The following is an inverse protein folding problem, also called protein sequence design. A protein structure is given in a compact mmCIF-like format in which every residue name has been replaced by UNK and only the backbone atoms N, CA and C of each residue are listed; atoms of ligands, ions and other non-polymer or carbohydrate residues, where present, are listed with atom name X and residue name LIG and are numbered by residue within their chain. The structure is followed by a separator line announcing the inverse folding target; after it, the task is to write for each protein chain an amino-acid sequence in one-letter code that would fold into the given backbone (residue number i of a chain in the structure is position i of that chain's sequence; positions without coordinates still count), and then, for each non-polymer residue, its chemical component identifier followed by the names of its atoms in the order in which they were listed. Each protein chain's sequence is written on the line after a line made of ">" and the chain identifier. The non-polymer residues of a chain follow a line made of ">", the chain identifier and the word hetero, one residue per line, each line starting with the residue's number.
data_IF_876435418784
#
_entry.id   IF_876435418784
#
_cell.length_a   1.000
_cell.length_b   1.000
_cell.length_c   1.000
_cell.angle_alpha   90.00
_cell.angle_beta   90.00
_cell.angle_gamma   90.00
#
_symmetry.space_group_name_H-M   'P 1'
#
loop_
_entity.id
_entity.type
_entity.pdbx_description
1 polymer ?
#
# COMPACT_ATOMS: atom_id res chain seq x y z
N UNK A 1 -11.59 27.35 -58.19
CA UNK A 1 -10.38 27.10 -58.90
C UNK A 1 -9.54 27.34 -58.30
N UNK A 2 -8.57 26.46 -58.65
CA UNK A 2 -7.12 26.03 -58.06
C UNK A 2 -5.97 26.94 -58.74
N UNK A 3 -4.92 27.30 -58.92
CA UNK A 3 -3.97 26.53 -58.55
C UNK A 3 -3.11 26.47 -57.26
N UNK A 4 -2.35 25.39 -57.18
CA UNK A 4 -1.31 24.25 -57.55
C UNK A 4 -0.01 24.84 -57.83
N UNK A 5 1.12 24.29 -57.31
CA UNK A 5 2.30 24.74 -57.76
C UNK A 5 3.50 24.73 -56.74
N UNK A 6 4.16 24.48 -56.16
CA UNK A 6 5.31 23.22 -56.46
C UNK A 6 5.67 22.51 -55.42
N UNK A 7 6.42 21.52 -55.32
CA UNK A 7 7.45 20.25 -55.38
C UNK A 7 8.91 20.55 -54.93
N UNK A 8 9.30 19.43 -54.04
CA UNK A 8 10.71 19.12 -54.73
C UNK A 8 11.46 18.96 -53.19
N UNK A 9 11.58 18.58 -52.34
CA UNK A 9 13.02 17.12 -52.45
C UNK A 9 14.12 17.59 -51.68
N UNK A 10 14.72 16.63 -51.10
CA UNK A 10 15.84 16.17 -51.30
C UNK A 10 16.03 14.93 -50.44
N UNK A 11 16.61 13.59 -50.31
CA UNK A 11 17.04 13.00 -49.46
C UNK A 11 18.33 12.80 -49.62
N UNK A 12 19.67 13.33 -48.71
CA UNK A 12 20.50 12.69 -48.52
C UNK A 12 21.22 11.97 -47.32
N UNK A 13 21.61 10.78 -47.73
CA UNK A 13 22.24 9.61 -47.14
C UNK A 13 23.49 10.27 -46.68
N UNK A 14 24.47 10.20 -45.62
CA UNK A 14 26.28 10.71 -45.64
C UNK A 14 25.80 9.12 -44.55
N UNK A 15 26.38 8.30 -44.93
CA UNK A 15 27.73 7.34 -44.01
C UNK A 15 28.84 8.10 -43.78
N UNK A 16 30.00 8.31 -42.94
CA UNK A 16 31.24 8.16 -42.66
C UNK A 16 31.46 8.39 -41.11
N UNK A 17 32.19 6.63 -41.02
CA UNK A 17 32.80 6.59 -40.02
C UNK A 17 34.25 7.16 -39.72
N UNK A 18 34.84 7.79 -38.81
CA UNK A 18 36.32 8.35 -38.91
C UNK A 18 36.48 9.10 -37.25
N UNK A 19 37.54 8.30 -36.68
CA UNK A 19 38.10 8.71 -35.17
C UNK A 19 39.33 9.49 -35.57
N UNK A 20 38.90 10.62 -34.74
CA UNK A 20 40.09 10.72 -33.47
C UNK A 20 40.74 12.50 -33.55
N UNK A 21 40.63 12.86 -32.14
CA UNK A 21 41.30 13.37 -31.28
C UNK A 21 41.00 15.66 -31.38
N UNK A 22 40.95 16.08 -30.71
CA UNK A 22 40.87 16.90 -29.94
C UNK A 22 41.14 18.66 -30.20
N UNK A 23 40.45 19.55 -29.70
CA UNK A 23 39.71 20.86 -29.47
C UNK A 23 39.03 21.11 -28.66
N UNK A 24 38.77 21.82 -27.61
CA UNK A 24 38.13 23.18 -26.60
C UNK A 24 37.12 23.37 -27.26
N UNK A 25 36.28 23.92 -26.24
CA UNK A 25 34.81 24.33 -26.17
C UNK A 25 33.94 24.88 -26.96
N UNK A 26 32.76 24.70 -26.17
CA UNK A 26 30.95 25.03 -26.53
C UNK A 26 30.40 24.04 -25.64
N UNK A 27 30.32 23.18 -24.75
CA UNK A 27 29.33 22.28 -25.15
C UNK A 27 28.37 22.76 -23.99
N UNK A 28 27.28 23.14 -24.76
CA UNK A 28 25.96 23.33 -24.63
C UNK A 28 25.83 22.32 -23.45
N UNK A 29 24.97 22.44 -22.35
CA UNK A 29 24.07 21.55 -21.25
C UNK A 29 23.48 20.68 -22.07
N UNK A 30 23.87 19.48 -22.61
CA UNK A 30 22.94 18.32 -22.51
C UNK A 30 22.02 18.07 -21.35
N UNK A 31 20.95 18.74 -21.40
CA UNK A 31 20.42 18.49 -20.66
C UNK A 31 19.88 16.91 -20.60
N UNK A 32 20.64 16.29 -19.61
CA UNK A 32 20.43 14.93 -19.11
C UNK A 32 18.75 15.26 -18.65
N UNK A 33 18.23 14.10 -19.23
CA UNK A 33 16.69 13.82 -18.81
C UNK A 33 16.97 13.15 -17.51
N UNK A 34 16.82 14.21 -16.37
CA UNK A 34 16.51 13.48 -14.87
C UNK A 34 15.65 12.37 -15.33
N UNK A 35 16.00 11.17 -15.26
CA UNK A 35 15.27 10.15 -15.53
C UNK A 35 14.66 10.17 -14.19
N UNK A 36 13.70 10.85 -13.97
CA UNK A 36 12.43 10.65 -12.42
C UNK A 36 12.81 9.13 -12.54
N UNK A 37 13.32 8.50 -11.63
CA UNK A 37 13.00 7.16 -10.98
C UNK A 37 11.65 6.58 -11.14
N UNK A 38 10.60 6.97 -11.90
CA UNK A 38 9.64 6.23 -11.77
C UNK A 38 9.54 5.46 -10.69
N UNK A 39 8.73 5.63 -9.06
CA UNK A 39 8.57 4.53 -8.09
C UNK A 39 8.05 3.63 -8.76
N UNK A 40 8.61 1.99 -8.46
CA UNK A 40 7.70 1.04 -8.84
C UNK A 40 7.36 0.18 -8.18
N UNK A 41 6.46 -0.51 -8.00
CA UNK A 41 5.81 -1.63 -7.58
C UNK A 41 6.60 -2.78 -7.58
N UNK A 42 7.04 -2.91 -6.26
CA UNK A 42 7.99 -4.06 -6.31
C UNK A 42 7.73 -5.40 -5.50
N UNK A 43 5.90 -5.63 -4.90
CA UNK A 43 5.36 -6.29 -4.16
C UNK A 43 5.33 -7.60 -4.65
N UNK A 44 5.11 -7.63 -6.45
CA UNK A 44 4.88 -8.44 -7.22
C UNK A 44 2.86 -8.62 -7.36
N UNK A 45 2.13 -7.77 -6.70
CA UNK A 45 0.80 -7.76 -6.49
C UNK A 45 0.69 -6.89 -7.31
N UNK A 46 -0.38 -6.61 -8.10
CA UNK A 46 -0.88 -5.70 -9.03
C UNK A 46 -1.71 -4.69 -8.10
N UNK A 47 -1.64 -3.71 -8.98
CA UNK A 47 -2.35 -2.17 -8.35
C UNK A 47 -3.45 -2.16 -9.44
N UNK A 48 -4.31 -1.36 -9.02
CA UNK A 48 -5.91 -1.10 -9.99
C UNK A 48 -5.24 -0.17 -11.06
N UNK A 49 -5.79 -0.34 -11.80
CA UNK A 49 -5.73 0.42 -13.11
C UNK A 49 -5.72 1.80 -13.09
N UNK A 50 -4.73 2.57 -13.54
CA UNK A 50 -4.45 4.09 -13.57
C UNK A 50 -3.95 4.28 -11.78
N UNK A 51 -3.30 3.74 -11.04
CA UNK A 51 -3.31 3.39 -9.86
C UNK A 51 -1.51 4.15 -10.27
N UNK A 52 -1.35 4.94 -9.10
CA UNK A 52 0.39 5.84 -9.38
C UNK A 52 0.90 5.35 -8.11
N UNK A 53 2.26 4.49 -8.21
CA UNK A 53 3.01 4.62 -6.66
C UNK A 53 3.69 5.94 -6.19
N UNK A 54 3.55 6.13 -5.41
CA UNK A 54 3.75 7.71 -4.78
C UNK A 54 4.93 7.46 -3.35
N UNK A 55 4.80 6.13 -2.82
CA UNK A 55 5.80 5.78 -2.13
C UNK A 55 6.08 4.64 -2.14
N UNK A 56 7.41 4.15 -2.44
CA UNK A 56 7.88 2.93 -1.51
C UNK A 56 9.47 2.66 -0.99
N UNK A 57 9.20 1.90 0.14
CA UNK A 57 9.89 1.94 1.27
C UNK A 57 9.83 0.44 1.86
N UNK A 58 11.13 0.33 2.42
CA UNK A 58 11.92 -0.85 3.07
C UNK A 58 10.60 -1.15 4.61
N UNK A 59 10.13 -1.94 4.89
CA UNK A 59 9.05 -2.78 5.37
C UNK A 59 9.91 -3.53 6.59
N UNK A 60 9.95 -3.46 8.11
CA UNK A 60 10.12 -4.37 9.42
C UNK A 60 9.18 -4.16 10.54
N UNK A 61 9.06 -4.89 10.56
CA UNK A 61 8.23 -5.31 12.14
C UNK A 61 8.37 -6.10 12.81
N UNK A 62 9.07 -6.22 14.36
CA UNK A 62 9.17 -7.57 15.04
C UNK A 62 7.56 -7.83 15.81
N UNK A 63 6.87 -8.74 15.57
CA UNK A 63 5.42 -9.12 16.31
C UNK A 63 5.95 -10.65 17.18
N UNK A 64 5.29 -10.16 18.32
CA UNK A 64 5.44 -10.46 19.40
C UNK A 64 4.53 -12.24 19.60
N UNK A 65 4.73 -12.84 20.25
CA UNK A 65 3.95 -14.17 21.20
C UNK A 65 2.37 -13.69 20.74
N UNK A 66 2.11 -12.70 21.80
CA UNK A 66 0.94 -12.20 22.25
C UNK A 66 0.05 -11.23 21.16
N UNK A 67 1.06 -11.34 20.12
CA UNK A 67 0.20 -10.07 19.04
C UNK A 67 0.40 -10.91 17.20
N UNK A 68 0.82 -12.55 17.51
CA UNK A 68 0.77 -13.46 16.29
C UNK A 68 -0.31 -13.67 15.59
N UNK A 69 -1.12 -14.04 17.62
CA UNK A 69 -2.86 -14.42 16.56
C UNK A 69 -3.42 -13.52 16.16
N UNK A 70 -2.92 -12.01 16.02
CA UNK A 70 -3.77 -10.74 15.92
C UNK A 70 -3.39 -10.15 15.02
N UNK A 71 -2.33 -9.89 14.55
CA UNK A 71 -1.45 -9.51 13.18
C UNK A 71 -1.94 -10.08 11.91
N UNK A 72 -2.83 -9.65 10.89
CA UNK A 72 -2.98 -10.22 9.54
C UNK A 72 -1.79 -10.41 8.90
N UNK A 73 -0.59 -10.09 9.24
CA UNK A 73 0.63 -9.95 8.53
C UNK A 73 1.53 -11.36 9.06
N UNK A 74 0.98 -11.60 10.52
CA UNK A 74 2.32 -12.85 10.57
C UNK A 74 1.69 -14.24 10.42
N UNK A 75 0.70 -14.28 9.99
CA UNK A 75 -0.24 -15.73 9.37
C UNK A 75 0.04 -16.80 10.74
N UNK A 76 -0.01 -16.14 11.63
CA UNK A 76 -0.46 -16.71 13.22
C UNK A 76 1.23 -17.22 13.99
N UNK A 77 2.58 -16.88 13.22
CA UNK A 77 3.63 -16.94 14.19
C UNK A 77 4.64 -15.68 14.52
N UNK A 78 5.33 -15.46 15.64
CA UNK A 78 6.25 -15.11 16.04
C UNK A 78 7.19 -14.21 15.23
N UNK A 79 7.26 -13.43 15.37
CA UNK A 79 9.20 -13.13 14.62
C UNK A 79 9.05 -11.86 13.81
N UNK A 80 10.34 -11.36 13.26
CA UNK A 80 10.50 -10.61 12.46
C UNK A 80 10.01 -10.32 11.03
N UNK A 81 9.11 -9.46 10.24
CA UNK A 81 8.95 -9.67 9.29
C UNK A 81 9.07 -8.30 8.66
N UNK A 82 10.07 -8.83 7.33
CA UNK A 82 10.98 -7.71 6.83
C UNK A 82 11.00 -7.73 5.28
N UNK A 83 10.70 -6.52 4.74
CA UNK A 83 10.50 -6.43 3.27
C UNK A 83 10.27 -5.19 2.39
N UNK A 84 9.42 -5.21 1.59
CA UNK A 84 8.87 -3.67 1.28
C UNK A 84 6.95 -3.39 1.48
N UNK A 85 7.09 -2.00 1.61
CA UNK A 85 6.08 -1.00 1.84
C UNK A 85 5.63 -0.60 0.70
N UNK A 86 4.79 -0.33 -0.76
CA UNK A 86 3.99 0.54 -1.61
C UNK A 86 2.86 1.43 -1.33
N UNK A 87 2.98 2.39 -1.62
CA UNK A 87 1.89 3.36 -1.14
C UNK A 87 1.31 4.24 -2.70
N UNK A 88 0.59 3.91 -2.82
CA UNK A 88 -0.46 4.23 -4.19
C UNK A 88 -1.57 4.72 -4.20
N UNK A 89 -1.63 5.61 -5.19
CA UNK A 89 -3.09 6.72 -5.24
C UNK A 89 -3.66 5.76 -6.55
N UNK A 90 -4.86 5.73 -5.94
CA UNK A 90 -5.75 5.97 -7.42
C UNK A 90 -6.85 6.86 -7.42
N UNK A 91 -6.85 7.28 -9.05
CA UNK A 91 -7.94 7.62 -9.04
C UNK A 91 -9.69 6.97 -8.84
N UNK A 92 -9.46 6.25 -8.61
CA UNK A 92 -10.94 4.81 -8.50
C UNK A 92 -11.71 5.53 -7.05
N UNK A 93 -12.79 5.99 -7.21
CA UNK A 93 -13.70 5.63 -5.85
C UNK A 93 -13.34 4.65 -4.63
N UNK A 94 -13.24 4.87 -3.50
CA UNK A 94 -13.59 4.03 -2.95
C UNK A 94 -14.04 2.45 -3.07
N UNK A 95 -15.19 2.48 -3.33
CA UNK A 95 -16.57 1.31 -3.27
C UNK A 95 -15.74 0.69 -4.86
N UNK A 96 -15.16 1.24 -5.74
CA UNK A 96 -14.48 1.17 -7.04
C UNK A 96 -13.30 0.17 -7.03
N UNK A 97 -12.26 0.42 -5.46
CA UNK A 97 -10.74 0.21 -5.06
C UNK A 97 -11.19 -1.29 -4.07
N UNK A 98 -12.26 -0.88 -3.79
CA UNK A 98 -12.87 -2.04 -2.88
C UNK A 98 -13.53 -3.24 -3.31
N UNK A 99 -14.29 -3.15 -4.40
CA UNK A 99 -14.54 -3.72 -4.81
C UNK A 99 -13.48 -5.17 -5.89
N UNK A 100 -12.91 -3.79 -6.51
CA UNK A 100 -11.48 -4.36 -7.54
C UNK A 100 -10.44 -5.90 -5.85
N UNK A 101 -10.57 -4.65 -4.85
CA UNK A 101 -9.43 -5.71 -3.71
C UNK A 101 -10.00 -7.27 -3.35
N UNK A 102 -11.53 -6.67 -3.88
CA UNK A 102 -12.26 -8.33 -3.64
C UNK A 102 -12.29 -9.07 -4.66
N UNK A 103 -12.30 -8.50 -5.85
CA UNK A 103 -11.60 -9.38 -7.59
C UNK A 103 -10.57 -10.34 -6.70
N UNK A 104 -9.68 -9.19 -6.65
CA UNK A 104 -8.12 -9.59 -6.20
C UNK A 104 -8.31 -11.20 -4.95
N UNK A 105 -8.91 -11.13 -3.99
CA UNK A 105 -9.49 -12.54 -3.11
C UNK A 105 -10.20 -13.56 -3.90
N UNK A 106 -11.31 -13.47 -4.58
CA UNK A 106 -11.81 -14.56 -5.50
C UNK A 106 -11.31 -14.73 -6.36
N UNK A 107 -10.34 -14.04 -7.23
CA UNK A 107 -9.14 -14.37 -8.37
C UNK A 107 -7.93 -13.59 -8.10
N UNK A 108 -7.12 -14.75 -7.32
CA UNK A 108 -5.42 -14.09 -6.84
C UNK A 108 -4.55 -14.26 -7.96
N UNK A 109 -3.32 -13.51 -8.07
CA UNK A 109 -2.62 -13.02 -8.91
C UNK A 109 -1.83 -14.53 -9.06
N UNK A 110 -1.66 -14.77 -10.01
CA UNK A 110 -0.75 -16.17 -10.26
C UNK A 110 0.47 -16.46 -9.13
N UNK A 111 0.92 -17.53 -8.51
CA UNK A 111 1.48 -17.67 -7.40
C UNK A 111 1.27 -17.21 -5.72
N UNK A 112 -0.02 -16.46 -5.80
CA UNK A 112 -0.80 -15.84 -4.96
C UNK A 112 -1.81 -16.56 -4.64
N UNK A 113 -2.04 -17.01 -3.23
CA UNK A 113 -3.74 -17.38 -2.40
C UNK A 113 -4.22 -16.34 -2.19
N UNK A 114 -5.36 -16.18 -1.88
CA UNK A 114 -5.85 -15.81 -0.55
C UNK A 114 -5.94 -16.44 0.57
N UNK A 115 -5.40 -15.57 1.62
CA UNK A 115 -5.89 -16.56 3.04
C UNK A 115 -6.73 -15.84 3.77
N UNK A 116 -8.10 -16.56 3.53
CA UNK A 116 -9.45 -15.88 4.30
C UNK A 116 -9.44 -16.45 5.76
N UNK A 117 -8.09 -17.42 6.23
CA UNK A 117 -8.60 -17.34 7.37
C UNK A 117 -8.04 -15.94 8.76
N UNK A 118 -6.30 -15.76 7.94
CA UNK A 118 -5.64 -14.27 8.37
C UNK A 118 -6.59 -13.33 8.02
N UNK A 119 -7.39 -12.92 6.97
CA UNK A 119 -8.22 -11.79 6.98
C UNK A 119 -9.53 -12.12 7.99
N UNK A 120 -10.50 -13.09 7.96
CA UNK A 120 -11.01 -13.17 9.05
C UNK A 120 -10.98 -13.15 10.50
N UNK A 121 -9.73 -13.38 10.80
CA UNK A 121 -8.87 -13.50 12.19
C UNK A 121 -9.43 -11.87 12.55
N UNK A 122 -9.62 -11.21 11.73
CA UNK A 122 -10.14 -9.41 11.76
C UNK A 122 -11.35 -9.55 11.43
N UNK A 123 -12.28 -10.26 11.34
CA UNK A 123 -13.68 -10.10 10.63
C UNK A 123 -14.76 -9.27 10.87
N UNK A 124 -14.77 -8.72 12.08
CA UNK A 124 -15.52 -7.95 13.02
C UNK A 124 -15.05 -6.70 12.47
N UNK A 125 -13.55 -6.21 12.46
CA UNK A 125 -12.78 -5.38 12.55
C UNK A 125 -12.70 -4.62 10.45
N UNK A 126 -12.61 -5.90 10.15
CA UNK A 126 -13.16 -5.57 8.47
C UNK A 126 -14.45 -4.84 8.08
N UNK A 127 -15.48 -5.29 8.67
CA UNK A 127 -17.08 -4.96 8.82
C UNK A 127 -17.16 -3.37 9.45
N UNK A 128 -16.35 -3.12 10.30
CA UNK A 128 -15.84 -2.10 11.07
C UNK A 128 -15.55 -0.77 9.81
N UNK A 129 -13.73 -1.60 9.50
CA UNK A 129 -12.88 -0.92 8.55
C UNK A 129 -14.22 -0.39 7.43
N UNK A 130 -14.37 -1.02 6.77
CA UNK A 130 -15.55 -0.82 5.64
C UNK A 130 -16.35 0.69 5.74
N UNK A 131 -17.05 0.59 7.18
CA UNK A 131 -17.85 1.71 7.28
C UNK A 131 -17.00 2.84 7.43
N UNK A 132 -15.57 2.78 7.60
CA UNK A 132 -14.20 3.63 7.80
C UNK A 132 -13.61 4.44 6.85
N UNK A 133 -14.38 3.63 5.62
CA UNK A 133 -13.14 3.93 4.43
C UNK A 133 -11.98 3.29 4.47
N UNK A 134 -11.80 2.19 4.72
CA UNK A 134 -10.61 0.87 5.13
C UNK A 134 -11.71 -0.43 4.10
N UNK A 135 -11.04 -0.79 3.46
CA UNK A 135 -11.12 -2.64 3.61
C UNK A 135 -9.60 -3.21 3.04
N UNK A 136 -9.56 -4.36 3.60
CA UNK A 136 -8.38 -5.01 3.37
C UNK A 136 -8.11 -6.43 3.56
N UNK A 137 -7.55 -6.78 2.24
CA UNK A 137 -7.35 -8.07 1.74
C UNK A 137 -5.54 -8.91 2.47
N UNK A 138 -5.92 -9.80 3.02
CA UNK A 138 -4.47 -11.21 2.99
C UNK A 138 -4.27 -11.93 2.34
N UNK A 139 -2.79 -11.91 1.74
CA UNK A 139 -2.36 -13.02 0.47
C UNK A 139 -1.36 -13.60 1.07
N UNK A 140 -0.85 -14.81 0.25
CA UNK A 140 0.39 -15.31 0.75
C UNK A 140 0.65 -16.44 -0.55
N UNK A 141 1.47 -16.51 -0.47
CA UNK A 141 2.70 -17.43 -1.26
C UNK A 141 1.50 -18.85 -1.22
N UNK A 142 1.39 -19.28 -3.00
CA UNK A 142 0.76 -20.72 -3.14
C UNK A 142 1.49 -22.19 -2.98
N UNK A 143 2.73 -21.23 -3.37
CA UNK A 143 4.24 -22.31 -3.65
C UNK A 143 4.55 -23.11 -2.28
N UNK A 144 3.94 -22.52 -0.94
CA UNK A 144 3.95 -23.85 0.10
C UNK A 144 5.04 -22.00 0.94
N UNK A 145 5.65 -21.30 0.79
CA UNK A 145 6.51 -20.38 1.63
C UNK A 145 5.00 -19.65 2.52
N UNK A 146 4.59 -19.88 3.16
CA UNK A 146 3.58 -19.46 4.38
C UNK A 146 4.77 -18.58 5.42
N UNK A 147 5.74 -18.12 4.71
CA UNK A 147 6.64 -17.40 5.48
C UNK A 147 6.31 -15.44 4.72
N UNK A 148 5.79 -15.92 3.58
CA UNK A 148 5.54 -14.53 2.58
C UNK A 148 4.17 -14.02 2.93
N UNK A 149 3.77 -12.72 3.33
CA UNK A 149 2.45 -12.87 3.58
C UNK A 149 2.60 -11.48 2.67
N UNK A 150 1.17 -11.05 1.81
CA UNK A 150 0.98 -9.46 1.11
C UNK A 150 -0.33 -9.31 1.66
N UNK A 151 -0.06 -8.18 3.04
CA UNK A 151 -1.47 -7.35 3.25
C UNK A 151 -1.76 -6.14 2.19
N UNK A 152 -3.00 -5.99 2.00
CA UNK A 152 -3.28 -4.96 0.94
C UNK A 152 -4.89 -4.33 1.24
N UNK A 153 -4.52 -2.87 1.80
CA UNK A 153 -5.16 -1.88 2.52
C UNK A 153 -5.98 -1.10 1.19
N UNK A 154 -7.15 -0.55 1.13
CA UNK A 154 -7.80 0.21 0.06
C UNK A 154 -8.16 1.22 1.22
N UNK A 155 -8.19 2.33 1.18
CA UNK A 155 -8.39 3.43 2.01
C UNK A 155 -9.16 4.95 1.22
N UNK A 156 -9.99 5.19 1.79
CA UNK A 156 -10.15 6.89 1.76
C UNK A 156 -9.68 7.71 2.89
N UNK A 157 -8.46 8.76 2.37
CA UNK A 157 -7.44 8.95 3.45
C UNK A 157 -8.61 9.99 3.99
N UNK A 158 -10.06 10.82 3.37
CA UNK A 158 -10.44 11.95 4.09
C UNK A 158 -11.30 10.76 4.67
N UNK A 159 -12.32 10.04 4.40
CA UNK A 159 -13.36 9.19 5.31
C UNK A 159 -12.13 8.57 6.64
N UNK A 160 -11.32 8.14 6.55
CA UNK A 160 -10.54 7.41 7.06
C UNK A 160 -10.20 8.88 8.41
N UNK A 161 -9.27 9.85 7.83
CA UNK A 161 -8.85 11.22 8.82
C UNK A 161 -9.98 11.18 9.65
N UNK A 162 -11.40 12.12 8.99
CA UNK A 162 -12.54 11.90 9.77
C UNK A 162 -13.36 11.01 11.02
N UNK A 163 -12.96 9.46 10.32
CA UNK A 163 -13.60 8.71 11.80
C UNK A 163 -12.77 8.86 12.50
N UNK A 164 -11.33 7.85 12.12
CA UNK A 164 -10.21 7.56 12.56
C UNK A 164 -9.50 8.56 13.74
N UNK A 165 -9.88 9.78 12.72
CA UNK A 165 -8.91 11.33 13.59
C UNK A 165 -9.57 11.55 15.16
N UNK A 166 -11.18 11.28 15.15
CA UNK A 166 -12.11 11.04 16.18
C UNK A 166 -11.77 10.34 17.39
N UNK A 167 -11.55 8.54 16.48
CA UNK A 167 -11.12 7.34 17.11
C UNK A 167 -10.04 7.17 17.75
N UNK A 168 -8.89 7.67 17.32
CA UNK A 168 -7.36 8.21 17.71
C UNK A 168 -7.69 9.19 18.99
N UNK A 169 -8.52 10.18 19.03
CA UNK A 169 -8.47 11.26 19.96
C UNK A 169 -9.06 10.28 21.24
N UNK A 170 -9.67 9.73 21.25
CA UNK A 170 -10.47 8.72 22.03
C UNK A 170 -9.49 7.26 22.35
N UNK A 171 -8.56 7.33 21.51
CA UNK A 171 -7.55 5.73 21.79
C UNK A 171 -6.58 6.68 22.79
N UNK A 172 -6.42 8.07 22.42
CA UNK A 172 -5.27 8.66 22.90
C UNK A 172 -5.32 8.82 24.75
N UNK A 173 -6.98 9.20 24.73
CA UNK A 173 -8.08 9.70 25.84
C UNK A 173 -7.38 7.85 26.61
N UNK A 174 -7.90 7.02 26.13
CA UNK A 174 -8.23 5.51 26.81
C UNK A 174 -6.69 5.10 26.93
N UNK A 175 -5.50 5.58 26.35
CA UNK A 175 -4.07 5.14 27.01
C UNK A 175 -3.61 5.95 27.97
N UNK A 176 -3.86 7.37 28.07
CA UNK A 176 -4.12 7.77 28.94
C UNK A 176 -4.55 7.74 30.53
N UNK A 177 -5.57 6.67 30.61
CA UNK A 177 -6.48 6.03 31.90
C UNK A 177 -5.37 5.13 32.34
N UNK A 178 -5.56 4.86 33.62
CA UNK A 178 -4.94 3.81 34.58
C UNK A 178 -5.04 2.46 34.06
N UNK A 179 -3.93 1.72 34.08
CA UNK A 179 -4.13 0.53 33.49
C UNK A 179 -5.42 -0.43 34.35
N UNK A 180 -5.69 -0.33 35.73
CA UNK A 180 -6.96 -0.56 36.49
C UNK A 180 -8.09 -0.51 35.42
N UNK A 181 -8.33 0.65 34.56
CA UNK A 181 -9.54 1.31 34.05
C UNK A 181 -9.50 0.75 32.34
N UNK A 182 -8.47 0.60 32.37
CA UNK A 182 -7.99 0.14 30.50
C UNK A 182 -8.86 -1.31 30.69
N UNK A 183 -8.32 -2.44 31.54
CA UNK A 183 -8.47 -3.77 31.29
C UNK A 183 -9.92 -4.33 31.35
N UNK A 184 -10.65 -3.63 31.79
CA UNK A 184 -12.60 -3.98 31.99
C UNK A 184 -12.99 -3.19 30.58
N UNK A 185 -12.44 -2.43 30.00
CA UNK A 185 -13.11 -1.86 28.98
C UNK A 185 -12.55 -2.38 27.68
N UNK A 186 -11.19 -2.99 27.79
CA UNK A 186 -10.48 -3.88 26.52
C UNK A 186 -11.57 -5.17 26.44
N UNK A 187 -11.74 -5.71 27.75
CA UNK A 187 -12.37 -7.00 28.19
C UNK A 187 -13.70 -6.62 27.39
N UNK A 188 -14.28 -5.94 27.64
CA UNK A 188 -16.07 -5.14 26.88
C UNK A 188 -16.24 -5.00 25.33
N UNK A 189 -15.10 -4.63 24.83
CA UNK A 189 -14.82 -4.05 23.67
C UNK A 189 -14.71 -5.38 23.36
N UNK A 190 -13.62 -6.07 23.53
CA UNK A 190 -13.49 -7.45 22.99
C UNK A 190 -14.34 -8.56 23.15
N UNK A 191 -15.36 -8.72 23.90
CA UNK A 191 -16.21 -9.63 24.27
C UNK A 191 -17.51 -9.27 23.10
N UNK A 192 -17.74 -7.99 22.68
CA UNK A 192 -18.53 -7.09 21.84
C UNK A 192 -17.64 -7.55 20.47
N UNK A 193 -16.96 -7.33 19.97
CA UNK A 193 -16.02 -6.91 18.51
C UNK A 193 -15.21 -8.20 18.00
N UNK A 194 -14.66 -8.86 19.12
CA UNK A 194 -13.59 -10.00 18.99
C UNK A 194 -12.14 -9.16 19.27
N UNK A 195 -12.00 -7.77 19.12
CA UNK A 195 -11.00 -6.94 19.48
C UNK A 195 -11.02 -6.18 20.47
N UNK A 196 -9.35 -5.86 21.06
CA UNK A 196 -9.49 -4.51 21.99
C UNK A 196 -9.18 -3.30 21.53
N UNK A 197 -9.50 -2.42 22.07
CA UNK A 197 -8.82 -0.99 21.64
C UNK A 197 -7.60 -1.05 21.40
N UNK A 198 -6.52 -1.37 22.40
CA UNK A 198 -5.37 -1.57 22.11
C UNK A 198 -5.05 -2.60 20.92
N UNK A 199 -5.72 -3.75 20.54
CA UNK A 199 -5.38 -4.62 19.40
C UNK A 199 -5.72 -3.66 17.78
N UNK A 200 -6.77 -3.20 18.01
CA UNK A 200 -7.09 -2.33 16.63
C UNK A 200 -6.26 -1.43 16.38
N UNK A 201 -5.32 -0.59 17.23
CA UNK A 201 -4.45 0.51 17.26
C UNK A 201 -3.05 0.07 16.57
N UNK A 202 -2.91 -0.98 17.38
CA UNK A 202 -1.20 -1.25 17.54
C UNK A 202 -1.01 -0.85 16.08
N UNK A 203 0.31 -1.02 15.72
CA UNK A 203 1.21 -0.74 14.89
C UNK A 203 1.31 -1.71 13.75
N UNK A 204 1.04 -2.83 13.79
CA UNK A 204 0.82 -4.24 13.46
C UNK A 204 -0.64 -4.43 12.35
N UNK A 205 -1.47 -3.72 13.19
CA UNK A 205 -2.93 -3.73 12.85
C UNK A 205 -3.32 -3.41 11.06
N UNK A 206 -3.86 -3.68 10.45
CA UNK A 206 -4.49 -2.94 9.07
C UNK A 206 -4.37 -1.62 9.36
N UNK A 207 -5.32 -1.03 10.41
CA UNK A 207 -6.05 0.38 11.07
C UNK A 207 -4.47 1.41 11.13
N UNK A 208 -3.39 0.17 11.98
CA UNK A 208 -2.41 1.29 12.35
C UNK A 208 -1.26 1.80 11.34
N UNK A 209 -1.35 0.24 10.59
CA UNK A 209 -0.28 0.13 8.96
C UNK A 209 -0.99 1.84 8.03
N UNK A 210 -2.42 1.51 7.93
CA UNK A 210 -3.55 2.32 7.03
C UNK A 210 -3.17 4.46 7.62
N UNK A 211 -3.34 4.41 8.82
CA UNK A 211 -2.89 5.65 9.97
C UNK A 211 -1.22 6.28 9.37
N UNK A 212 -0.43 5.41 9.18
CA UNK A 212 0.64 5.48 9.01
C UNK A 212 1.29 6.28 7.46
N UNK A 213 0.26 5.97 6.55
CA UNK A 213 0.21 5.92 5.38
C UNK A 213 -1.07 7.01 4.87
N UNK A 214 -1.54 7.46 6.33
CA UNK A 214 -2.65 8.64 5.72
C UNK A 214 -1.72 10.12 5.50
N UNK A 215 -1.03 10.78 6.33
CA UNK A 215 0.41 11.58 6.46
C UNK A 215 0.90 11.69 4.65
N UNK A 216 0.58 10.90 4.00
CA UNK A 216 1.10 10.99 2.55
C UNK A 216 0.17 10.81 1.90
N UNK A 217 -1.17 11.01 2.14
CA UNK A 217 -1.90 11.55 1.19
C UNK A 217 -2.79 13.13 1.45
N UNK A 218 -1.58 14.27 1.27
CA UNK A 218 -2.38 15.77 1.66
C UNK A 218 -3.49 15.87 0.99
N UNK A 219 -3.58 15.40 -0.15
CA UNK A 219 -4.78 16.03 -1.71
C UNK A 219 -6.52 14.95 -0.96
N UNK A 220 -7.46 15.94 -0.66
CA UNK A 220 -9.10 15.41 -0.24
C UNK A 220 -9.12 14.38 -1.35
N UNK A 221 -9.05 14.20 -2.48
CA UNK A 221 -9.77 13.58 -3.67
C UNK A 221 -9.50 12.54 -3.98
N UNK A 222 -7.48 11.90 -3.17
CA UNK A 222 -7.04 10.43 -3.80
C UNK A 222 -7.07 9.45 -3.06
N UNK A 223 -7.66 8.68 -3.38
CA UNK A 223 -7.84 7.24 -2.70
C UNK A 223 -6.50 6.12 -2.48
N UNK A 224 -6.29 5.80 -0.88
CA UNK A 224 -4.31 5.03 -1.34
C UNK A 224 -5.20 3.40 -1.52
N UNK A 225 -4.31 2.74 -2.43
CA UNK A 225 -4.14 1.51 -2.30
C UNK A 225 -2.28 1.24 -1.06
N UNK A 226 -2.66 0.89 -0.32
CA UNK A 226 -1.16 0.14 0.75
C UNK A 226 -1.03 -1.43 0.35
N UNK A 227 0.40 -1.49 0.32
CA UNK A 227 0.72 -2.83 -0.35
C UNK A 227 1.67 -3.25 0.40
N UNK A 228 1.78 -4.13 1.65
CA UNK A 228 2.83 -4.42 2.48
C UNK A 228 3.43 -6.10 2.13
N UNK A 229 4.34 -6.35 1.13
CA UNK A 229 4.89 -7.54 1.14
C UNK A 229 6.20 -7.56 1.96
N UNK A 230 5.67 -8.86 3.28
CA UNK A 230 6.35 -8.76 3.95
C UNK A 230 6.81 -10.27 4.21
N UNK A 231 8.28 -10.62 4.67
CA UNK A 231 8.66 -12.29 4.75
C UNK A 231 9.13 -12.40 6.08
N UNK A 232 8.88 -13.51 6.96
CA UNK A 232 9.15 -14.03 8.51
C UNK A 232 10.53 -14.39 8.12
N UNK A 233 11.80 -13.53 8.75
CA UNK A 233 12.77 -14.16 8.74
C UNK A 233 13.51 -14.94 9.71
#
# INVERSE_FOLDING_TARGET
>A
MNPKITRSAWIALLLSAGCSHQGGSGQAPQAHPTATIALANQTGFPLPAGATVIAARSFSQTVSAGQAGRSPLTAGSAGTYAGQEVIARTPDSFSTAAAWLRGQAANPPAGIGYNAAAASKTGNVQKMMNRDGLDYGVFQDRNGDKRRVILVIVMDPAAAKQKLGFALDMAARYRALPAALRGPLDAQVKDRTGFSIEEALAPESPTGIALSAIDQFAEKDQRAVILVDARRQ
#
